data_IF_331846373945
#
_entry.id   IF_331846373945
#
_cell.length_a   1.000
_cell.length_b   1.000
_cell.length_c   1.000
_cell.angle_alpha   90.00
_cell.angle_beta   90.00
_cell.angle_gamma   90.00
#
_symmetry.space_group_name_H-M   'P 1'
#
loop_
_entity.id
_entity.type
_entity.pdbx_description
1 polymer ?
#
# COMPACT_ATOMS: atom_id res chain seq x y z
N UNK A 1 -5.56 -11.31 -7.71
CA UNK A 1 -4.84 -11.08 -9.25
C UNK A 1 -3.54 -10.64 -8.98
N UNK A 2 -2.92 -11.32 -9.42
CA UNK A 2 -0.93 -10.44 -9.19
C UNK A 2 -0.88 -9.11 -9.73
N UNK A 3 0.09 -8.47 -8.61
CA UNK A 3 -0.14 -7.21 -8.80
C UNK A 3 0.72 -6.57 -10.56
N UNK A 4 0.54 -5.84 -11.22
CA UNK A 4 0.65 -5.63 -11.99
C UNK A 4 2.51 -5.44 -12.36
N UNK A 5 3.30 -6.09 -13.36
CA UNK A 5 5.16 -6.19 -13.41
C UNK A 5 5.05 -4.84 -13.44
N UNK A 6 4.23 -4.14 -14.51
CA UNK A 6 4.85 -2.60 -14.27
C UNK A 6 3.50 -1.52 -14.44
N UNK A 7 3.91 -0.43 -13.65
CA UNK A 7 2.84 0.49 -13.87
C UNK A 7 1.85 0.73 -15.21
N UNK A 8 0.79 1.07 -15.28
CA UNK A 8 0.08 0.87 -16.61
C UNK A 8 0.22 2.31 -17.03
N UNK A 9 0.50 3.55 -16.12
CA UNK A 9 0.64 5.01 -16.74
C UNK A 9 2.10 5.66 -16.39
N UNK A 10 2.92 4.96 -15.69
CA UNK A 10 4.27 5.38 -15.94
C UNK A 10 5.46 4.45 -16.17
N UNK A 11 5.00 3.14 -16.48
CA UNK A 11 6.07 2.34 -17.02
C UNK A 11 6.78 2.00 -16.29
N UNK A 12 7.26 2.46 -14.48
CA UNK A 12 7.89 1.84 -13.55
C UNK A 12 7.65 0.39 -13.74
N UNK A 13 8.73 -0.26 -12.95
CA UNK A 13 8.76 -1.40 -12.20
C UNK A 13 8.16 -1.69 -10.89
N UNK A 14 6.77 -2.17 -10.45
CA UNK A 14 6.31 -1.98 -9.56
C UNK A 14 6.22 -3.77 -8.74
N UNK A 15 6.49 -5.24 -9.80
CA UNK A 15 6.69 -6.18 -9.02
C UNK A 15 7.55 -6.29 -7.62
N UNK A 16 8.97 -5.26 -7.78
CA UNK A 16 9.88 -5.74 -6.63
C UNK A 16 9.62 -5.55 -5.81
N UNK A 17 8.33 -3.99 -5.59
CA UNK A 17 8.39 -3.20 -4.48
C UNK A 17 7.01 -3.66 -3.88
N UNK A 18 6.27 -4.61 -4.60
CA UNK A 18 4.84 -5.04 -4.17
C UNK A 18 4.78 -6.15 -2.74
N UNK A 19 5.80 -7.02 -2.32
CA UNK A 19 6.47 -7.40 -1.65
C UNK A 19 6.34 -7.59 -0.27
N UNK A 20 7.41 -5.92 -0.54
CA UNK A 20 7.59 -5.31 0.60
C UNK A 20 6.81 -4.48 0.82
N UNK A 21 6.19 -3.29 0.25
CA UNK A 21 4.56 -3.32 0.44
C UNK A 21 3.84 -3.79 1.41
N UNK A 22 3.55 -4.87 1.13
CA UNK A 22 2.66 -6.12 1.59
C UNK A 22 3.08 -6.26 2.89
N UNK A 23 4.20 -6.52 3.16
CA UNK A 23 5.07 -6.39 4.50
C UNK A 23 5.02 -5.73 5.75
N UNK A 24 4.88 -4.67 5.22
CA UNK A 24 5.40 -3.19 5.77
C UNK A 24 3.68 -2.61 6.29
N UNK A 25 2.58 -3.07 5.70
CA UNK A 25 1.47 -2.78 5.41
C UNK A 25 1.11 -3.56 6.88
N UNK A 26 1.44 -4.89 7.10
CA UNK A 26 1.02 -5.80 8.14
C UNK A 26 1.16 -5.27 9.01
N UNK A 27 2.46 -5.14 9.16
CA UNK A 27 3.52 -4.36 10.49
C UNK A 27 2.38 -2.68 11.20
N UNK A 28 1.99 -2.16 10.14
CA UNK A 28 1.59 -1.20 10.54
C UNK A 28 -0.14 -1.56 11.01
N UNK A 29 -0.80 -2.13 10.81
CA UNK A 29 -1.80 -2.66 11.06
C UNK A 29 -2.27 -3.68 12.45
N UNK A 30 -0.74 -3.96 12.76
CA UNK A 30 -0.63 -4.53 14.33
C UNK A 30 -0.47 -3.72 15.25
N UNK A 31 0.12 -2.40 14.81
CA UNK A 31 0.43 -1.56 15.74
C UNK A 31 -0.78 -0.25 16.16
N UNK A 32 -1.05 -0.16 14.77
CA UNK A 32 -2.61 0.75 14.97
C UNK A 32 -3.91 0.32 15.80
N UNK A 33 -4.25 -0.95 16.02
CA UNK A 33 -4.68 -1.89 17.03
C UNK A 33 -4.63 -1.00 18.56
N UNK A 34 -3.70 0.19 19.09
CA UNK A 34 -3.70 0.39 20.21
C UNK A 34 -4.36 1.90 19.74
N UNK A 35 -4.64 2.03 19.34
CA UNK A 35 -5.26 4.10 19.29
C UNK A 35 -7.10 3.38 19.05
N UNK A 36 -7.51 3.10 19.87
CA UNK A 36 -9.10 3.14 20.23
C UNK A 36 -9.37 5.17 20.28
N UNK A 37 -9.28 5.87 19.85
CA UNK A 37 -9.54 7.46 20.07
C UNK A 37 -10.78 7.95 19.44
N UNK A 38 -11.89 7.92 20.63
CA UNK A 38 -13.11 7.95 19.86
C UNK A 38 -13.92 9.20 18.90
N UNK A 39 -13.02 10.15 18.87
CA UNK A 39 -13.55 11.39 17.98
C UNK A 39 -12.80 11.78 16.55
N UNK A 40 -12.47 11.33 15.99
CA UNK A 40 -12.15 11.32 14.64
C UNK A 40 -11.76 10.24 13.74
N UNK A 41 -13.17 10.06 13.65
CA UNK A 41 -13.36 8.18 12.54
C UNK A 41 -12.65 8.56 11.39
N UNK A 42 -12.30 8.93 10.99
CA UNK A 42 -11.86 9.03 9.20
C UNK A 42 -10.54 10.23 8.96
N UNK A 43 -9.68 10.35 9.45
CA UNK A 43 -8.48 11.08 9.44
C UNK A 43 -7.29 10.81 9.38
N UNK A 44 -7.14 9.89 10.65
CA UNK A 44 -5.90 10.04 11.57
C UNK A 44 -4.87 8.62 10.83
N UNK A 45 -5.80 7.75 10.10
CA UNK A 45 -5.29 6.92 9.67
C UNK A 45 -5.11 6.37 8.69
N UNK A 46 -3.99 7.78 7.34
CA UNK A 46 -2.89 6.92 6.52
C UNK A 46 -1.66 6.19 6.80
N UNK A 47 -1.82 5.43 7.17
CA UNK A 47 -0.30 4.52 7.58
C UNK A 47 0.24 4.25 6.28
N UNK A 48 -0.04 3.70 4.85
CA UNK A 48 0.08 3.96 3.82
C UNK A 48 1.63 4.59 3.24
N UNK A 49 1.17 6.58 3.63
CA UNK A 49 1.51 7.22 3.09
C UNK A 49 3.16 7.28 3.31
N UNK A 50 4.06 7.46 4.18
CA UNK A 50 5.26 6.97 4.99
C UNK A 50 5.77 5.58 4.01
N UNK A 51 5.50 4.70 4.10
CA UNK A 51 5.80 3.34 3.14
C UNK A 51 5.67 4.12 1.75
N UNK A 52 5.09 4.78 1.11
CA UNK A 52 5.46 4.95 -0.42
C UNK A 52 6.25 6.13 -0.77
N UNK A 53 6.71 6.98 0.27
CA UNK A 53 7.29 7.72 0.47
C UNK A 53 8.59 7.34 0.99
N UNK A 54 9.18 6.50 1.41
CA UNK A 54 10.03 5.40 1.54
C UNK A 54 10.50 4.42 0.66
N UNK A 55 9.71 4.09 -0.50
CA UNK A 55 9.43 3.62 -2.04
C UNK A 55 10.13 4.50 -2.64
N UNK A 56 10.14 5.89 -2.45
CA UNK A 56 10.64 6.92 -3.51
C UNK A 56 9.02 6.88 -4.71
N UNK A 57 8.22 6.53 -4.23
CA UNK A 57 6.92 6.26 -5.20
C UNK A 57 6.15 8.21 -5.36
N UNK A 58 7.11 8.66 -6.10
CA UNK A 58 6.43 10.31 -6.00
C UNK A 58 5.24 10.67 -7.45
N UNK A 59 5.19 9.39 -7.84
CA UNK A 59 4.09 9.93 -9.29
C UNK A 59 2.55 8.80 -8.46
N UNK A 60 1.81 9.57 -8.72
CA UNK A 60 0.49 9.42 -8.02
C UNK A 60 0.25 8.29 -9.20
N UNK A 61 0.24 8.27 -10.21
CA UNK A 61 -0.19 6.75 -10.92
C UNK A 61 0.69 5.35 -10.61
N UNK A 62 1.88 5.58 -9.90
CA UNK A 62 2.25 4.45 -9.88
C UNK A 62 2.31 3.85 -7.92
N UNK A 63 2.00 5.32 -7.47
CA UNK A 63 0.95 5.24 -6.27
C UNK A 63 -0.25 4.10 -5.87
N UNK A 64 -1.40 4.57 -6.43
CA UNK A 64 -2.69 4.13 -6.92
C UNK A 64 -2.36 2.34 -7.25
N UNK A 65 -1.73 2.05 -7.69
CA UNK A 65 -1.49 0.59 -8.33
C UNK A 65 -1.26 0.02 -6.84
N UNK A 66 -0.36 0.22 -6.16
CA UNK A 66 -0.31 -0.87 -4.99
C UNK A 66 -1.36 -0.53 -3.85
N UNK A 67 -1.74 0.82 -3.60
CA UNK A 67 -3.25 1.12 -2.45
C UNK A 67 -4.42 0.34 -3.31
N UNK A 68 -4.81 0.15 -4.82
CA UNK A 68 -5.71 -0.40 -4.98
C UNK A 68 -5.52 -1.61 -5.45
N UNK A 69 -4.74 -2.31 -5.07
CA UNK A 69 -4.34 -3.92 -5.44
C UNK A 69 -5.08 -4.49 -4.63
N UNK A 70 -6.06 -5.41 -4.92
CA UNK A 70 -6.16 -6.71 -4.49
C UNK A 70 -5.91 -8.20 -5.18
N UNK A 71 -5.00 -8.91 -4.08
CA UNK A 71 -4.40 -9.73 -4.62
C UNK A 71 -5.83 -11.00 -4.20
N UNK A 72 -5.93 -11.69 -5.02
CA UNK A 72 -7.05 -13.26 -5.48
C UNK A 72 -6.39 -13.90 -5.55
N UNK A 73 -5.16 -13.98 -6.23
CA UNK A 73 -4.62 -15.50 -5.81
C UNK A 73 -4.80 -16.69 -5.32
N UNK A 74 -5.06 -16.10 -4.05
CA UNK A 74 -5.28 -17.26 -2.62
C UNK A 74 -6.68 -17.76 -2.71
N UNK A 75 -7.44 -16.93 -3.59
CA UNK A 75 -9.32 -17.20 -3.60
C UNK A 75 -9.03 -18.53 -4.87
N UNK A 76 -8.31 -18.69 -5.96
CA UNK A 76 -8.39 -19.65 -7.01
C UNK A 76 -7.63 -20.94 -7.01
#
# INVERSE_FOLDING_TARGET
MIIPVRCFTCGRVMADVSDYYEKEKEKLILEDKKVTDSLYKNFDNIHTKEILDNLGLRRYCCRRNLISNIDMMHII
#
